data_IF_015784722907
#
_entry.id   IF_015784722907
#
_cell.length_a   1.000
_cell.length_b   1.000
_cell.length_c   1.000
_cell.angle_alpha   90.00
_cell.angle_beta   90.00
_cell.angle_gamma   90.00
#
_symmetry.space_group_name_H-M   'P 1'
#
loop_
_entity.id
_entity.type
_entity.pdbx_description
1 polymer ?
#
# COMPACT_ATOMS: atom_id res chain seq x y z
N UNK A 1 40.56 -41.17 -18.73
CA UNK A 1 39.08 -41.45 -18.79
C UNK A 1 38.77 -40.82 -17.89
N UNK A 2 37.41 -39.29 -18.12
CA UNK A 2 36.69 -38.98 -17.14
C UNK A 2 35.43 -39.64 -16.10
N UNK A 3 35.28 -38.86 -15.05
CA UNK A 3 34.21 -37.99 -14.62
C UNK A 3 34.25 -37.18 -13.64
N UNK A 4 33.91 -35.98 -13.88
CA UNK A 4 33.18 -34.87 -13.32
C UNK A 4 32.21 -35.26 -12.45
N UNK A 5 32.21 -33.86 -11.55
CA UNK A 5 30.81 -34.02 -10.68
C UNK A 5 30.51 -34.09 -9.12
N UNK A 6 30.85 -32.28 -8.60
CA UNK A 6 29.89 -31.84 -8.30
C UNK A 6 29.86 -30.10 -7.88
N UNK A 7 30.01 -29.79 -8.96
CA UNK A 7 29.45 -27.75 -9.23
C UNK A 7 28.15 -28.17 -7.97
N UNK A 8 28.70 -27.81 -6.56
CA UNK A 8 27.99 -26.97 -5.52
C UNK A 8 27.60 -25.46 -6.21
N UNK A 9 26.83 -25.78 -7.16
CA UNK A 9 26.07 -24.18 -7.51
C UNK A 9 25.50 -23.89 -6.25
N UNK A 10 25.79 -22.85 -5.50
CA UNK A 10 25.80 -22.42 -4.47
C UNK A 10 24.86 -21.38 -4.96
N UNK A 11 23.24 -21.46 -4.65
CA UNK A 11 22.23 -21.35 -5.15
C UNK A 11 22.18 -19.44 -4.46
N UNK A 12 23.28 -17.89 -4.80
CA UNK A 12 23.00 -17.14 -4.02
C UNK A 12 21.39 -16.79 -4.05
N UNK A 13 20.64 -16.89 -2.90
CA UNK A 13 19.40 -16.66 -2.56
C UNK A 13 19.77 -15.16 -2.75
N UNK A 14 19.84 -14.61 -4.19
CA UNK A 14 19.18 -12.85 -3.72
C UNK A 14 18.41 -12.32 -3.27
N UNK A 15 19.46 -11.52 -2.33
CA UNK A 15 17.78 -11.08 -1.20
C UNK A 15 17.14 -9.59 -2.13
N UNK A 16 16.08 -10.31 -2.75
CA UNK A 16 15.15 -9.37 -2.84
C UNK A 16 14.98 -8.32 -2.55
N UNK A 17 15.30 -7.13 -2.33
CA UNK A 17 14.89 -5.51 -1.90
C UNK A 17 13.26 -5.28 -1.69
N UNK A 18 12.76 -4.92 -1.29
CA UNK A 18 11.11 -3.89 -1.18
C UNK A 18 10.55 -3.42 -2.14
N UNK A 19 11.61 -2.58 -1.99
CA UNK A 19 11.65 -1.33 -3.02
C UNK A 19 12.27 -2.05 -4.43
N UNK A 20 12.53 -2.78 -5.01
CA UNK A 20 12.52 -3.62 -6.06
C UNK A 20 11.75 -3.98 -6.70
N UNK A 21 11.12 -4.57 -5.51
CA UNK A 21 9.23 -5.39 -5.39
C UNK A 21 8.61 -4.27 -6.19
N UNK A 22 8.37 -3.01 -5.39
CA UNK A 22 8.03 -2.17 -5.52
C UNK A 22 7.30 -1.48 -6.85
N UNK A 23 8.63 -1.28 -7.50
CA UNK A 23 9.14 -0.44 -8.71
C UNK A 23 8.63 -1.47 -9.47
N UNK A 24 8.18 -2.87 -9.31
CA UNK A 24 7.66 -3.61 -10.54
C UNK A 24 6.38 -4.14 -10.09
N UNK A 25 5.70 -3.65 -8.99
CA UNK A 25 4.52 -3.46 -8.68
C UNK A 25 3.21 -2.09 -9.43
N UNK A 26 2.30 -2.71 -10.39
CA UNK A 26 1.48 -1.76 -10.70
C UNK A 26 0.27 -1.55 -9.53
N UNK A 27 0.32 -0.59 -9.42
CA UNK A 27 -0.92 -0.30 -7.92
C UNK A 27 -2.01 0.76 -8.85
N UNK A 28 -2.98 0.03 -8.97
CA UNK A 28 -4.39 0.75 -9.45
C UNK A 28 -5.50 0.99 -8.53
N UNK A 29 -5.87 2.31 -8.46
CA UNK A 29 -7.17 2.43 -7.77
C UNK A 29 -8.63 2.03 -7.86
N UNK A 30 -9.23 1.13 -6.69
CA UNK A 30 -10.63 0.51 -7.44
C UNK A 30 -11.65 1.12 -6.84
N UNK A 31 -11.94 1.33 -5.62
CA UNK A 31 -13.19 2.03 -4.81
C UNK A 31 -12.75 2.88 -3.41
N UNK A 32 -13.24 3.75 -2.86
CA UNK A 32 -13.47 4.11 -1.84
C UNK A 32 -14.70 3.19 -0.72
N UNK A 33 -14.39 2.13 0.09
CA UNK A 33 -15.29 1.73 0.65
C UNK A 33 -15.80 2.13 1.40
N UNK A 34 -16.95 3.63 1.39
CA UNK A 34 -17.19 4.58 2.25
C UNK A 34 -17.82 4.17 3.90
N UNK A 35 -18.63 2.65 3.77
CA UNK A 35 -18.91 2.24 5.01
C UNK A 35 -17.72 2.14 5.80
N UNK A 36 -16.36 1.74 5.93
CA UNK A 36 -15.57 1.72 6.59
C UNK A 36 -14.77 3.19 6.87
N UNK A 37 -14.79 4.54 6.03
CA UNK A 37 -14.56 5.41 6.58
C UNK A 37 -15.10 6.96 7.27
N UNK A 38 -14.70 7.81 8.05
CA UNK A 38 -15.20 8.22 9.14
C UNK A 38 -14.59 9.11 9.40
N UNK A 39 -14.67 10.51 9.95
CA UNK A 39 -14.21 11.64 10.30
C UNK A 39 -12.43 11.89 10.04
N UNK A 40 -12.24 10.64 10.65
CA UNK A 40 -10.64 10.56 10.76
C UNK A 40 -10.15 9.41 10.34
N UNK A 41 -10.64 8.76 9.06
CA UNK A 41 -9.91 7.48 8.77
C UNK A 41 -10.46 7.73 7.06
N UNK A 42 -9.56 7.31 6.07
CA UNK A 42 -10.17 7.29 4.84
C UNK A 42 -9.80 5.75 4.46
N UNK A 43 -10.57 4.93 3.75
CA UNK A 43 -9.98 3.43 3.48
C UNK A 43 -10.01 3.89 1.94
N UNK A 44 -9.15 2.83 0.87
CA UNK A 44 -8.95 2.66 -0.21
C UNK A 44 -8.66 1.82 -0.82
N UNK A 45 -9.65 1.15 -1.27
CA UNK A 45 -9.11 -0.19 -1.76
C UNK A 45 -8.60 0.08 -3.16
N UNK A 46 -7.10 -0.45 -3.52
CA UNK A 46 -6.45 -1.12 -4.86
C UNK A 46 -6.33 -2.12 -4.94
N UNK A 47 -5.57 -2.38 -6.23
CA UNK A 47 -5.28 -3.51 -6.83
C UNK A 47 -3.73 -3.49 -7.16
N UNK A 48 -2.94 -4.73 -6.65
CA UNK A 48 -2.00 -4.87 -7.15
C UNK A 48 -1.62 -5.73 -7.92
N UNK A 49 -0.93 -5.42 -9.16
CA UNK A 49 -0.84 -6.25 -10.02
C UNK A 49 0.67 -6.64 -10.75
N UNK A 50 1.24 -7.66 -10.82
CA UNK A 50 2.38 -8.22 -11.31
C UNK A 50 2.25 -9.28 -12.21
N UNK A 51 2.67 -9.39 -13.64
CA UNK A 51 2.32 -9.80 -14.71
C UNK A 51 0.61 -10.02 -15.03
N UNK A 52 0.65 -11.42 -15.11
CA UNK A 52 -0.66 -11.43 -15.14
C UNK A 52 -1.45 -12.20 -13.61
N UNK A 53 -0.99 -11.77 -12.69
CA UNK A 53 -1.48 -11.67 -11.15
C UNK A 53 -1.98 -10.80 -10.67
N UNK A 54 -3.02 -10.15 -9.83
CA UNK A 54 -3.81 -9.55 -9.10
C UNK A 54 -4.10 -10.09 -7.51
N UNK A 55 -3.99 -8.86 -6.97
CA UNK A 55 -4.67 -9.40 -5.88
C UNK A 55 -4.99 -7.95 -5.19
N UNK A 56 -5.85 -7.82 -4.71
CA UNK A 56 -6.75 -6.68 -4.02
C UNK A 56 -6.49 -6.09 -2.27
N UNK A 57 -6.12 -5.29 -1.88
CA UNK A 57 -5.92 -4.81 -0.46
C UNK A 57 -6.80 -3.40 -0.24
N UNK A 58 -7.26 -3.14 0.70
CA UNK A 58 -7.52 -2.04 1.28
C UNK A 58 -5.99 -1.30 2.41
N UNK A 59 -6.12 -0.09 1.20
CA UNK A 59 -5.52 0.90 2.12
C UNK A 59 -5.99 1.88 4.14
N UNK A 60 -5.81 2.12 4.22
CA UNK A 60 -5.79 2.83 5.75
C UNK A 60 -5.62 3.83 5.96
N UNK A 61 -5.88 5.19 6.04
CA UNK A 61 -4.65 6.46 6.03
C UNK A 61 -5.40 7.29 7.62
N UNK A 62 -5.33 8.04 7.72
CA UNK A 62 -5.31 8.54 9.48
C UNK A 62 -5.26 10.01 8.88
N UNK A 63 -5.90 10.50 9.63
CA UNK A 63 -6.62 12.12 9.10
C UNK A 63 -5.97 12.84 10.50
N UNK A 64 -6.29 12.47 11.33
CA UNK A 64 -6.49 13.11 13.07
C UNK A 64 -4.97 13.49 13.48
N UNK A 65 -3.93 12.64 11.89
CA UNK A 65 -1.78 13.14 12.56
C UNK A 65 -1.82 14.33 11.90
N UNK A 66 -0.58 15.17 12.51
CA UNK A 66 -0.13 15.79 11.60
C UNK A 66 0.15 15.85 10.42
N UNK A 67 0.69 14.66 10.28
CA UNK A 67 1.37 14.06 8.86
C UNK A 67 0.90 12.71 8.33
N UNK A 68 -0.16 12.86 7.12
CA UNK A 68 -1.16 12.01 6.83
C UNK A 68 -0.18 10.80 6.46
N UNK A 69 -0.10 9.47 7.20
CA UNK A 69 0.35 8.35 7.35
C UNK A 69 -0.86 7.06 6.61
N UNK A 70 -0.41 6.12 6.28
CA UNK A 70 -1.05 5.13 5.67
C UNK A 70 -0.50 3.80 5.97
N UNK A 71 -0.86 2.76 5.47
CA UNK A 71 -0.49 1.20 5.76
C UNK A 71 -1.90 0.42 5.24
N UNK A 72 -1.14 -0.67 5.02
CA UNK A 72 -2.43 -1.89 4.15
C UNK A 72 -3.62 -1.65 5.52
N UNK A 73 -4.40 -2.06 5.64
CA UNK A 73 -5.32 -2.56 6.55
C UNK A 73 -5.60 -4.05 7.06
N UNK A 74 -5.42 -3.92 8.32
CA UNK A 74 -5.24 -5.67 8.63
C UNK A 74 -7.33 -5.92 8.60
N UNK A 75 -7.57 -6.45 7.77
CA UNK A 75 -8.85 -6.77 7.25
C UNK A 75 -8.60 -8.21 6.72
N UNK A 76 -9.97 -9.05 5.90
CA UNK A 76 -10.32 -10.22 5.22
C UNK A 76 -9.31 -10.31 4.21
N UNK A 77 -8.61 -8.71 3.28
CA UNK A 77 -7.86 -9.07 2.27
C UNK A 77 -6.58 -9.39 3.01
N UNK A 78 -6.04 -9.13 4.00
CA UNK A 78 -4.86 -8.71 4.40
C UNK A 78 -4.36 -10.19 4.46
N UNK A 79 -4.56 -11.32 4.42
CA UNK A 79 -3.69 -12.74 4.21
C UNK A 79 -3.84 -12.81 2.71
N UNK A 80 -4.42 -12.27 1.40
CA UNK A 80 -4.40 -12.69 0.19
C UNK A 80 -3.35 -11.79 0.16
N UNK A 81 -3.30 -10.70 -0.08
CA UNK A 81 -2.05 -9.82 -0.16
C UNK A 81 -0.95 -10.42 0.66
N UNK A 82 -0.88 -10.89 1.23
CA UNK A 82 0.29 -12.04 1.90
C UNK A 82 0.65 -12.47 1.35
N UNK A 83 -0.48 -14.05 0.81
CA UNK A 83 0.00 -14.87 -0.05
C UNK A 83 0.59 -14.34 -1.35
N UNK A 84 0.18 -13.64 -2.12
CA UNK A 84 0.49 -12.65 -2.95
C UNK A 84 1.68 -12.44 -3.01
N UNK A 85 2.13 -11.51 -2.22
CA UNK A 85 4.02 -11.42 -1.70
C UNK A 85 4.52 -12.99 -1.64
N UNK A 86 4.28 -13.27 -1.34
CA UNK A 86 5.07 -15.12 -0.69
C UNK A 86 5.04 -15.92 -2.15
N UNK A 87 4.07 -15.55 -2.61
CA UNK A 87 3.63 -16.69 -4.19
C UNK A 87 4.27 -15.62 -5.40
N UNK A 88 4.46 -14.67 -5.08
CA UNK A 88 5.29 -13.78 -6.49
C UNK A 88 6.72 -13.50 -6.46
N UNK A 89 6.95 -13.23 -5.03
CA UNK A 89 8.36 -12.82 -5.03
C UNK A 89 9.04 -13.69 -3.84
N UNK A 90 8.46 -14.73 -3.31
CA UNK A 90 9.12 -15.57 -2.14
C UNK A 90 9.44 -14.80 -0.76
N UNK A 91 8.69 -13.53 -0.89
CA UNK A 91 8.80 -12.58 0.04
C UNK A 91 7.79 -12.04 0.87
N UNK A 92 8.10 -11.82 2.55
CA UNK A 92 7.18 -11.94 3.64
C UNK A 92 7.21 -10.21 3.85
N UNK A 93 5.93 -9.81 3.89
CA UNK A 93 5.50 -8.56 3.55
C UNK A 93 5.45 -8.35 5.53
N UNK A 94 6.26 -6.90 5.40
CA UNK A 94 6.38 -6.28 7.04
C UNK A 94 5.70 -4.74 6.75
N UNK A 95 5.43 -4.45 8.04
CA UNK A 95 4.21 -3.74 8.27
C UNK A 95 5.04 -2.04 7.41
N UNK A 96 6.37 -1.87 7.51
CA UNK A 96 7.31 -1.08 7.03
C UNK A 96 7.05 -1.08 5.37
N UNK A 97 6.75 -2.49 4.77
CA UNK A 97 6.15 -2.22 3.02
C UNK A 97 4.89 -2.12 2.92
N UNK A 98 3.84 -2.24 4.02
CA UNK A 98 2.75 -2.04 3.81
C UNK A 98 2.88 -0.03 3.79
N UNK A 99 3.60 0.25 4.65
CA UNK A 99 3.97 2.12 4.65
C UNK A 99 4.41 2.45 3.02
N UNK A 100 4.93 1.94 2.78
CA UNK A 100 5.95 2.03 1.52
C UNK A 100 4.54 2.18 0.42
N UNK A 101 3.92 1.06 0.36
CA UNK A 101 2.89 0.72 -0.78
C UNK A 101 2.17 1.84 -0.42
N UNK A 102 1.73 2.32 0.59
CA UNK A 102 0.61 3.64 0.65
C UNK A 102 1.36 4.85 0.30
N UNK A 103 2.57 4.63 0.73
CA UNK A 103 3.43 6.43 0.42
C UNK A 103 3.39 6.24 -1.24
N UNK A 104 3.59 5.44 -2.05
CA UNK A 104 3.63 5.06 -3.22
C UNK A 104 2.42 5.54 -3.61
N UNK A 105 1.12 5.03 -3.80
CA UNK A 105 0.06 5.12 -3.94
C UNK A 105 -0.35 6.86 -3.77
N UNK A 106 0.03 7.45 -2.49
CA UNK A 106 -0.20 8.72 -1.99
C UNK A 106 0.26 9.76 -3.16
N UNK A 107 1.69 9.75 -3.68
CA UNK A 107 2.19 10.16 -4.75
C UNK A 107 1.34 10.36 -5.72
N UNK A 108 0.41 9.35 -6.15
CA UNK A 108 -0.33 9.83 -7.01
C UNK A 108 -1.15 10.73 -7.45
N UNK A 109 -1.25 11.04 -8.68
CA UNK A 109 -2.82 12.20 -9.10
C UNK A 109 -4.00 11.76 -8.61
N UNK A 110 -4.35 10.77 -8.18
CA UNK A 110 -5.26 9.87 -8.40
C UNK A 110 -5.73 10.07 -6.69
N UNK A 111 -4.66 9.86 -6.12
CA UNK A 111 -4.49 9.92 -4.71
C UNK A 111 -5.22 11.46 -4.51
N UNK A 112 -4.11 12.31 -4.83
CA UNK A 112 -4.69 13.54 -4.94
C UNK A 112 -5.73 14.30 -5.04
N UNK A 113 -6.55 13.56 -5.86
CA UNK A 113 -7.76 13.85 -6.20
C UNK A 113 -9.00 13.50 -5.14
N UNK A 114 -9.09 12.35 -4.72
CA UNK A 114 -9.69 11.53 -3.77
C UNK A 114 -9.51 12.17 -2.86
N UNK A 115 -8.49 12.32 -1.86
CA UNK A 115 -7.79 13.16 -0.74
C UNK A 115 -8.50 14.53 -0.84
N UNK A 116 -8.44 15.21 -1.88
CA UNK A 116 -9.00 16.34 -2.27
C UNK A 116 -11.05 16.55 -1.98
N UNK A 117 -11.09 15.46 -2.56
CA UNK A 117 -12.87 15.51 -2.46
C UNK A 117 -13.16 14.81 -1.21
N UNK A 118 -12.73 13.55 -0.95
CA UNK A 118 -12.87 13.27 0.72
C UNK A 118 -12.95 14.69 1.74
N UNK A 119 -12.08 15.62 2.00
CA UNK A 119 -11.67 16.69 2.21
C UNK A 119 -12.99 17.74 2.53
N UNK A 120 -13.38 17.77 1.30
CA UNK A 120 -13.84 18.73 0.97
C UNK A 120 -15.45 18.76 1.36
N UNK A 121 -15.94 17.09 1.67
CA UNK A 121 -17.11 16.18 2.01
C UNK A 121 -17.12 16.49 3.84
N UNK A 122 -15.55 16.96 4.14
CA UNK A 122 -15.74 16.47 6.05
C UNK A 122 -15.93 18.02 6.47
N UNK A 123 -17.03 18.02 6.94
CA UNK A 123 -16.76 19.02 7.75
C UNK A 123 -16.01 19.02 8.99
N UNK A 124 -14.30 19.12 9.21
CA UNK A 124 -13.45 18.84 10.50
C UNK A 124 -14.26 19.39 11.31
N UNK A 125 -14.14 19.19 12.31
CA UNK A 125 -14.49 19.77 13.56
C UNK A 125 -14.02 21.03 14.13
N UNK A 126 -12.59 20.97 13.68
CA UNK A 126 -11.60 21.86 14.27
C UNK A 126 -11.26 22.53 13.49
N UNK A 127 -11.80 22.84 12.48
CA UNK A 127 -11.71 24.21 11.66
C UNK A 127 -12.37 25.42 11.80
N UNK A 128 -13.07 25.48 12.96
CA UNK A 128 -14.27 26.73 13.47
C UNK A 128 -13.08 28.05 14.33
N UNK A 129 -11.52 27.54 14.14
CA UNK A 129 -10.63 28.43 15.05
C UNK A 129 -9.66 29.25 14.69
N UNK A 130 -9.70 29.57 13.48
CA UNK A 130 -8.88 30.45 12.99
C UNK A 130 -9.83 31.26 11.38
N UNK A 131 -10.89 32.52 11.94
CA UNK A 131 -11.20 33.34 11.14
C UNK A 131 -11.80 34.14 12.26
N UNK A 132 -11.12 34.86 13.18
CA UNK A 132 -10.77 36.58 13.72
C UNK A 132 -9.75 36.62 13.98
N UNK A 133 -8.81 37.58 13.65
CA UNK A 133 -7.67 38.31 13.34
C UNK A 133 -6.65 38.64 12.30
N UNK A 134 -7.11 40.24 12.46
CA UNK A 134 -7.02 41.06 11.39
C UNK A 134 -7.71 41.43 9.78
#
# INVERSE_FOLDING_TARGET
>A
MSIFGKNKTSETKEIINFTSILQQLKIDFQCIPEAKCDERTLYITISLSYQNKKSVCDLIFLLDRPTLTGAISLNEQYDQIRKFFIEQFNYTLRYEDEILIANNFMQTNQFKEIFKDFNSKIKRPHENFVRSAY
#
